data_IF_334002391747
#
_entry.id   IF_334002391747
#
_cell.length_a   1.000
_cell.length_b   1.000
_cell.length_c   1.000
_cell.angle_alpha   90.00
_cell.angle_beta   90.00
_cell.angle_gamma   90.00
#
_symmetry.space_group_name_H-M   'P 1'
#
loop_
_entity.id
_entity.type
_entity.pdbx_description
1 polymer ?
#
# COMPACT_ATOMS: atom_id res chain seq x y z
N UNK A 1 0.00 32.15 -0.13
CA UNK A 1 -1.41 30.70 -0.24
C UNK A 1 -1.96 31.35 0.98
N UNK A 2 -3.50 30.81 0.66
CA UNK A 2 -4.18 31.04 2.20
C UNK A 2 -3.97 29.88 3.15
N UNK A 3 -3.85 30.27 4.38
CA UNK A 3 -3.65 29.70 5.63
C UNK A 3 -4.19 28.31 5.44
N UNK A 4 -5.36 28.00 4.95
CA UNK A 4 -6.04 26.95 5.01
C UNK A 4 -5.22 25.40 4.18
N UNK A 5 -4.99 26.62 2.94
CA UNK A 5 -4.52 25.75 1.98
C UNK A 5 -2.95 24.81 2.47
N UNK A 6 -1.85 25.83 3.16
CA UNK A 6 -1.03 25.44 3.73
C UNK A 6 -0.71 24.31 4.55
N UNK A 7 -2.06 24.02 5.52
CA UNK A 7 -2.13 23.03 6.11
C UNK A 7 -2.84 21.48 5.74
N UNK A 8 -3.44 22.00 4.48
CA UNK A 8 -3.83 20.73 3.44
C UNK A 8 -2.56 20.45 2.79
N UNK A 9 -1.92 21.16 2.16
CA UNK A 9 -0.22 20.54 1.62
C UNK A 9 0.31 19.85 2.76
N UNK A 10 0.61 20.36 3.79
CA UNK A 10 1.30 19.31 5.23
C UNK A 10 0.59 18.16 5.45
N UNK A 11 -1.05 18.14 5.04
CA UNK A 11 -1.55 16.82 5.98
C UNK A 11 -1.36 15.77 4.51
N UNK A 12 -1.26 16.35 2.98
CA UNK A 12 -1.27 15.64 2.12
C UNK A 12 0.66 15.16 2.20
N UNK A 13 1.57 15.88 2.45
CA UNK A 13 2.20 15.60 2.47
C UNK A 13 3.03 14.13 3.53
N UNK A 14 2.51 14.76 4.86
CA UNK A 14 2.86 13.75 5.71
C UNK A 14 2.00 12.00 5.17
N UNK A 15 0.77 12.27 5.25
CA UNK A 15 0.35 11.18 4.33
C UNK A 15 1.25 10.63 3.15
N UNK A 16 1.38 11.37 2.26
CA UNK A 16 2.38 10.47 1.50
C UNK A 16 3.06 9.66 2.04
N UNK A 17 4.66 10.42 2.87
CA UNK A 17 5.23 9.63 3.67
C UNK A 17 4.97 8.88 4.69
N UNK A 18 4.34 9.15 4.97
CA UNK A 18 3.48 8.09 6.42
C UNK A 18 3.28 6.55 5.23
N UNK A 19 2.86 6.65 4.31
CA UNK A 19 2.33 5.65 3.25
C UNK A 19 3.33 4.96 2.73
N UNK A 20 4.54 5.40 2.25
CA UNK A 20 5.61 5.21 1.48
C UNK A 20 6.35 4.17 2.45
N UNK A 21 6.68 5.28 4.38
CA UNK A 21 6.81 4.38 4.98
C UNK A 21 6.25 3.14 5.23
N UNK A 22 5.05 2.54 5.55
CA UNK A 22 4.51 1.27 5.93
C UNK A 22 4.27 0.56 4.73
N UNK A 23 4.48 0.96 3.71
CA UNK A 23 5.25 0.11 1.97
C UNK A 23 6.93 -0.17 2.53
N UNK A 24 7.08 0.56 2.39
CA UNK A 24 8.54 0.10 2.61
C UNK A 24 8.99 -0.57 3.84
N UNK A 25 8.10 -0.61 4.72
CA UNK A 25 8.33 -1.36 6.23
C UNK A 25 7.77 -2.91 5.85
N UNK A 26 6.68 -2.50 5.43
CA UNK A 26 6.00 -4.05 5.17
C UNK A 26 6.89 -4.78 4.21
N UNK A 27 7.53 -4.51 3.24
CA UNK A 27 8.61 -5.02 2.28
C UNK A 27 9.57 -5.14 2.75
N UNK A 28 10.38 -4.43 3.25
CA UNK A 28 11.98 -4.86 3.54
C UNK A 28 12.00 -5.54 5.56
N UNK A 29 10.84 -5.72 6.06
CA UNK A 29 10.63 -5.86 7.38
C UNK A 29 9.81 -6.86 7.93
N UNK A 30 8.49 -6.30 7.50
CA UNK A 30 7.25 -7.83 7.76
C UNK A 30 7.07 -8.89 7.02
N UNK A 31 7.84 -8.80 5.54
CA UNK A 31 7.92 -9.62 4.61
C UNK A 31 8.85 -11.01 5.27
N UNK A 32 10.38 -10.78 5.53
CA UNK A 32 11.49 -11.37 5.92
C UNK A 32 11.12 -12.44 7.29
N UNK A 33 10.39 -11.46 8.36
CA UNK A 33 9.64 -11.57 9.65
C UNK A 33 8.92 -12.87 9.68
N UNK A 34 7.60 -12.80 8.70
CA UNK A 34 6.55 -13.37 8.42
C UNK A 34 7.01 -14.51 7.68
N UNK A 35 7.88 -14.72 6.99
CA UNK A 35 8.57 -15.77 6.18
C UNK A 35 9.33 -16.58 6.54
N UNK A 36 10.12 -16.21 7.65
CA UNK A 36 11.58 -16.91 8.36
C UNK A 36 11.21 -17.40 9.86
N UNK A 37 9.77 -17.85 9.85
CA UNK A 37 9.42 -17.90 11.73
C UNK A 37 10.19 -18.72 12.06
N UNK A 38 10.53 -19.77 11.35
CA UNK A 38 11.80 -20.75 12.20
C UNK A 38 13.05 -20.08 12.87
N UNK A 39 13.27 -18.79 12.71
CA UNK A 39 14.38 -18.21 13.37
C UNK A 39 13.78 -17.61 14.83
N UNK A 40 12.49 -17.51 14.87
CA UNK A 40 12.00 -17.20 16.22
C UNK A 40 11.26 -18.30 16.93
N UNK A 41 10.46 -19.01 16.17
CA UNK A 41 9.75 -19.86 17.26
C UNK A 41 9.94 -21.41 17.59
N UNK A 42 11.43 -21.22 16.71
CA UNK A 42 11.67 -22.84 16.60
C UNK A 42 10.97 -23.90 15.41
N UNK A 43 11.62 -25.03 14.67
CA UNK A 43 11.91 -25.60 13.80
C UNK A 43 10.12 -26.07 14.27
N UNK A 44 9.29 -26.37 12.80
CA UNK A 44 8.36 -27.08 12.20
C UNK A 44 6.85 -25.96 13.13
N UNK A 45 7.34 -24.94 13.84
CA UNK A 45 6.07 -24.17 14.30
C UNK A 45 4.97 -23.78 13.35
N UNK A 46 5.15 -22.72 11.90
CA UNK A 46 4.50 -22.71 10.88
C UNK A 46 5.08 -23.06 9.45
N UNK A 47 4.05 -23.85 9.20
CA UNK A 47 4.59 -24.17 7.36
C UNK A 47 3.89 -22.84 6.66
N UNK A 48 5.15 -22.53 5.56
CA UNK A 48 5.37 -21.52 4.76
C UNK A 48 4.37 -21.49 3.97
N UNK A 49 2.65 -21.94 3.84
CA UNK A 49 1.68 -21.90 3.38
C UNK A 49 0.70 -21.43 4.64
N UNK A 50 1.23 -21.13 5.57
CA UNK A 50 0.30 -20.62 7.02
C UNK A 50 1.06 -19.18 7.00
N UNK A 51 2.62 -18.83 6.79
CA UNK A 51 3.10 -18.02 6.65
C UNK A 51 2.70 -16.99 5.99
N UNK A 52 2.10 -17.19 4.70
CA UNK A 52 1.91 -17.07 3.37
C UNK A 52 0.12 -16.18 3.85
N UNK A 53 0.04 -17.38 4.52
CA UNK A 53 -2.17 -16.54 4.99
C UNK A 53 -1.73 -15.25 6.11
N UNK A 54 -0.68 -15.20 6.63
CA UNK A 54 -0.32 -14.21 7.92
C UNK A 54 -0.31 -12.87 6.85
N UNK A 55 0.60 -13.13 6.14
CA UNK A 55 1.49 -12.18 5.40
C UNK A 55 0.18 -11.12 4.33
N UNK A 56 -0.98 -12.25 3.82
CA UNK A 56 -1.54 -11.61 2.76
C UNK A 56 -2.52 -10.97 3.51
N UNK A 57 -3.09 -11.01 5.43
CA UNK A 57 -3.80 -10.62 6.01
C UNK A 57 -2.99 -9.19 6.21
N UNK A 58 -1.64 -9.26 6.50
CA UNK A 58 -1.29 -7.84 6.38
C UNK A 58 -1.60 -6.73 5.24
N UNK A 59 -1.27 -7.56 3.87
CA UNK A 59 -1.47 -7.11 3.40
C UNK A 59 -2.80 -6.52 2.83
N UNK A 60 -3.90 -7.28 3.20
CA UNK A 60 -5.00 -6.28 2.79
C UNK A 60 -5.27 -5.48 3.93
N UNK A 61 -4.59 -5.60 5.38
CA UNK A 61 -4.67 -4.10 5.60
C UNK A 61 -3.98 -3.10 5.39
N UNK A 62 -2.79 -3.31 5.06
CA UNK A 62 -2.00 -2.27 4.33
C UNK A 62 -2.83 -1.60 2.98
N UNK A 63 -3.49 -2.81 2.16
CA UNK A 63 -4.20 -2.04 1.19
C UNK A 63 -5.54 -1.00 1.65
N UNK A 64 -5.73 -1.19 2.88
CA UNK A 64 -6.66 0.06 3.36
C UNK A 64 -6.34 1.40 3.47
N UNK A 65 -5.09 1.18 3.95
CA UNK A 65 -4.47 2.49 3.57
C UNK A 65 -4.09 2.76 2.59
N UNK A 66 -3.44 2.08 1.41
CA UNK A 66 -3.24 2.94 0.09
C UNK A 66 -3.99 3.51 -0.48
N UNK A 67 -5.26 2.71 -0.43
CA UNK A 67 -6.86 2.99 -1.25
C UNK A 67 -6.89 4.32 -0.77
N UNK A 68 -7.08 4.26 0.57
CA UNK A 68 -7.45 6.03 1.34
C UNK A 68 -6.76 6.53 0.61
N UNK A 69 -5.19 6.67 0.92
CA UNK A 69 -3.99 7.15 0.17
C UNK A 69 -4.42 7.99 -1.74
N UNK A 70 -4.46 6.93 -2.25
CA UNK A 70 -4.83 7.02 -3.58
C UNK A 70 -6.17 8.12 -3.79
N UNK A 71 -7.00 7.84 -2.66
CA UNK A 71 -8.36 9.02 -3.19
C UNK A 71 -8.22 10.16 -2.63
N UNK A 72 -6.94 10.38 -1.43
CA UNK A 72 -6.73 11.46 -1.55
C UNK A 72 -5.37 12.56 -2.21
N UNK A 73 -4.81 11.46 -3.15
CA UNK A 73 -4.15 12.00 -4.03
C UNK A 73 -4.86 12.10 -5.13
N UNK A 74 -6.10 11.71 -5.45
CA UNK A 74 -7.52 12.11 -6.80
C UNK A 74 -7.85 13.14 -6.68
N UNK A 75 -8.52 13.60 -5.03
CA UNK A 75 -8.97 14.95 -4.37
C UNK A 75 -7.74 16.28 -4.65
N UNK A 76 -6.65 15.39 -3.97
CA UNK A 76 -5.64 16.40 -3.73
C UNK A 76 -5.41 16.99 -5.07
N UNK A 77 -4.65 16.57 -5.94
CA UNK A 77 -4.54 16.52 -7.09
C UNK A 77 -5.54 16.89 -8.79
N UNK A 78 -6.54 16.66 -8.12
CA UNK A 78 -7.53 17.16 -8.87
C UNK A 78 -8.31 18.54 -8.66
N UNK A 79 -8.32 18.85 -7.56
CA UNK A 79 -8.27 19.80 -7.15
C UNK A 79 -7.58 21.07 -7.65
N UNK A 80 -5.70 20.63 -7.71
CA UNK A 80 -4.82 21.73 -8.22
C UNK A 80 -5.00 21.87 -9.85
N UNK A 81 -5.37 20.88 -10.30
CA UNK A 81 -5.62 20.93 -11.79
C UNK A 81 -6.64 21.62 -12.19
N UNK A 82 -8.04 21.84 -11.39
CA UNK A 82 -8.67 22.97 -11.72
C UNK A 82 -8.81 24.35 -11.30
N UNK A 83 -6.94 24.82 -10.64
CA UNK A 83 -6.97 25.92 -10.27
C UNK A 83 -6.14 25.97 -10.96
N UNK A 84 -5.59 25.71 -12.43
CA UNK A 84 -4.37 25.79 -13.43
C UNK A 84 -3.49 25.98 -12.99
N UNK A 85 -2.95 25.58 -11.62
CA UNK A 85 -1.58 24.93 -11.56
C UNK A 85 -1.15 23.87 -12.08
N UNK A 86 -0.76 23.83 -13.32
CA UNK A 86 -0.36 22.22 -13.84
C UNK A 86 1.26 22.03 -13.95
N UNK A 87 1.09 21.34 -13.08
CA UNK A 87 2.76 20.80 -13.35
C UNK A 87 3.03 19.11 -13.95
N UNK A 88 3.90 19.04 -14.89
CA UNK A 88 3.59 17.54 -15.60
C UNK A 88 4.21 16.61 -14.88
N UNK A 89 4.90 17.29 -14.18
CA UNK A 89 6.10 15.49 -13.22
C UNK A 89 4.83 15.20 -11.81
N UNK A 90 4.01 16.43 -11.46
CA UNK A 90 3.11 16.35 -10.46
C UNK A 90 2.13 15.52 -10.94
N UNK A 91 1.89 15.46 -12.19
CA UNK A 91 0.69 15.01 -12.84
C UNK A 91 0.96 13.52 -12.83
N UNK A 92 2.19 13.28 -13.70
CA UNK A 92 2.43 11.92 -14.15
C UNK A 92 3.28 11.10 -12.77
N UNK A 93 3.53 11.66 -11.60
CA UNK A 93 3.45 11.15 -10.10
C UNK A 93 2.61 10.47 -9.87
N UNK A 94 0.92 11.58 -9.47
CA UNK A 94 -0.23 11.35 -9.02
C UNK A 94 -0.55 10.14 -9.82
N UNK A 95 -0.14 10.29 -11.34
CA UNK A 95 -1.27 8.68 -12.21
C UNK A 95 -0.55 7.93 -11.96
N UNK A 96 0.81 7.45 -11.57
CA UNK A 96 1.56 6.15 -11.02
C UNK A 96 1.09 5.95 -9.50
N UNK A 97 0.92 6.48 -8.56
CA UNK A 97 0.72 6.32 -7.15
C UNK A 97 -0.99 6.07 -7.66
N UNK A 98 -1.89 6.53 -8.32
CA UNK A 98 -3.25 5.68 -8.75
C UNK A 98 -3.03 4.71 -8.98
N UNK A 99 -2.41 4.89 -9.90
CA UNK A 99 -2.37 3.12 -10.79
C UNK A 99 -2.23 2.08 -10.08
N UNK A 100 -0.71 1.99 -9.71
CA UNK A 100 -0.48 1.51 -9.07
C UNK A 100 -0.72 0.86 -7.60
N UNK A 101 -1.57 2.19 -6.46
CA UNK A 101 -2.27 1.79 -5.94
C UNK A 101 -3.65 0.87 -5.72
N UNK A 102 -4.54 1.62 -7.06
CA UNK A 102 -5.41 0.70 -7.36
C UNK A 102 -5.09 -0.80 -8.01
N UNK A 103 -4.16 -1.16 -8.65
CA UNK A 103 -3.70 -2.62 -8.90
C UNK A 103 -3.29 -3.12 -7.90
N UNK A 104 -2.61 -2.51 -6.72
CA UNK A 104 -2.54 -3.34 -5.54
C UNK A 104 -3.31 -3.56 -4.60
N UNK A 105 -4.45 -2.80 -4.71
CA UNK A 105 -5.65 -2.94 -3.54
C UNK A 105 -6.82 -3.51 -4.24
N UNK A 106 -7.09 -3.62 -5.37
CA UNK A 106 -8.17 -3.98 -6.29
C UNK A 106 -8.03 -5.25 -7.17
N UNK A 107 -6.68 -5.65 -7.79
CA UNK A 107 -5.87 -6.49 -8.81
C UNK A 107 -5.56 -7.26 -8.03
N UNK A 108 -4.03 -7.22 -7.56
CA UNK A 108 -3.68 -8.11 -7.01
C UNK A 108 -3.24 -8.99 -5.53
N UNK A 109 -4.28 -7.71 -4.43
CA UNK A 109 -4.57 -8.90 -3.33
C UNK A 109 -5.94 -9.39 -3.40
N UNK A 110 -6.93 -9.53 -4.05
CA UNK A 110 -7.93 -10.50 -4.17
C UNK A 110 -7.57 -11.68 -4.94
N UNK A 111 -6.06 -12.03 -5.94
CA UNK A 111 -5.87 -12.76 -6.45
C UNK A 111 -5.26 -13.38 -5.56
N UNK A 112 -4.33 -13.17 -4.58
CA UNK A 112 -3.03 -13.62 -3.51
C UNK A 112 -4.28 -14.45 -2.53
N UNK A 113 -5.87 -13.92 -2.58
CA UNK A 113 -6.24 -14.25 -1.13
C UNK A 113 -7.06 -15.37 -2.25
N UNK A 114 -7.52 -15.07 -3.30
CA UNK A 114 -8.17 -16.55 -4.35
C UNK A 114 -6.94 -17.86 -4.22
N UNK A 115 -5.67 -17.58 -4.61
CA UNK A 115 -5.31 -18.52 -4.22
C UNK A 115 -4.40 -19.02 -3.29
N UNK A 116 -4.50 -18.16 -2.01
CA UNK A 116 -4.68 -18.65 -0.83
C UNK A 116 -5.63 -19.77 -0.57
N UNK A 117 -7.09 -19.18 -0.53
CA UNK A 117 -8.22 -20.28 -0.66
C UNK A 117 -8.23 -21.44 -1.39
N UNK A 118 -7.50 -21.81 -2.89
CA UNK A 118 -7.25 -22.84 -3.39
C UNK A 118 -6.62 -23.53 -2.66
N UNK A 119 -6.00 -23.37 -1.73
CA UNK A 119 -5.28 -24.17 -0.94
C UNK A 119 -3.83 -24.75 -1.14
N UNK A 120 -2.57 -25.28 -0.71
CA UNK A 120 -1.50 -25.85 -0.85
C UNK A 120 -1.51 -26.63 -2.28
N UNK A 121 -2.38 -26.85 -3.11
CA UNK A 121 -1.97 -27.71 -4.78
C UNK A 121 -1.78 -26.59 -5.76
N UNK A 122 -2.16 -25.49 -5.08
CA UNK A 122 -1.67 -23.83 -6.19
C UNK A 122 -0.70 -23.21 -5.79
N UNK A 123 -0.07 -23.37 -4.51
CA UNK A 123 1.12 -22.39 -4.40
C UNK A 123 2.50 -23.33 -4.45
#
# INVERSE_FOLDING_TARGET
MKKNFRRVTMAYLILLSATLGAVLYAGIVVAPVTFHTEQWLGDAALSQFQEGLIMTQNFVRLSYLVTFTVIAVALYEGYKYKKFERDNLTLVAAFLVIATGLMFGFYYIPDIVNMQLAGEEMT
#
